data_IF_569793387874
#
_entry.id   IF_569793387874
#
_cell.length_a   1.000
_cell.length_b   1.000
_cell.length_c   1.000
_cell.angle_alpha   90.00
_cell.angle_beta   90.00
_cell.angle_gamma   90.00
#
_symmetry.space_group_name_H-M   'P 1'
#
loop_
_entity.id
_entity.type
_entity.pdbx_description
1 polymer ?
#
# COMPACT_ATOMS: atom_id res chain seq x y z
N UNK A 1 -7.21 -3.73 -1.19
CA UNK A 1 -6.27 -3.86 0.20
C UNK A 1 -7.27 -2.75 0.96
N UNK A 2 -7.41 -3.58 2.61
CA UNK A 2 -7.85 -2.82 3.44
C UNK A 2 -6.88 -2.74 4.84
N UNK A 3 -6.84 -1.51 5.43
CA UNK A 3 -6.23 -1.69 6.71
C UNK A 3 -7.23 -1.45 7.49
N UNK A 4 -6.85 -1.07 8.92
CA UNK A 4 -7.67 -1.68 9.90
C UNK A 4 -7.30 -0.18 10.78
N UNK A 5 -7.83 0.75 10.88
CA UNK A 5 -8.29 1.60 11.65
C UNK A 5 -8.79 1.69 12.86
N UNK A 6 -8.44 1.90 14.63
CA UNK A 6 -8.96 2.02 15.95
C UNK A 6 -9.08 2.94 16.23
N UNK A 7 -10.51 3.78 16.40
CA UNK A 7 -11.30 5.00 16.41
C UNK A 7 -10.72 4.87 18.04
N UNK A 8 -10.88 6.27 18.38
CA UNK A 8 -10.81 6.74 19.61
C UNK A 8 -11.32 8.16 20.02
N UNK A 9 -11.49 8.30 20.83
CA UNK A 9 -12.27 9.60 21.34
C UNK A 9 -11.71 10.32 22.44
N UNK A 10 -11.63 11.50 22.45
CA UNK A 10 -10.93 12.21 23.19
C UNK A 10 -11.28 13.70 22.97
N UNK A 11 -11.84 14.16 24.05
CA UNK A 11 -12.82 15.48 24.74
C UNK A 11 -14.07 15.14 23.47
N UNK A 12 -14.18 16.38 22.99
CA UNK A 12 -14.96 16.63 21.74
C UNK A 12 -14.33 16.48 20.77
N UNK A 13 -13.02 15.69 20.45
CA UNK A 13 -12.81 15.57 18.98
C UNK A 13 -12.35 13.69 18.98
N UNK A 14 -11.93 13.32 17.74
CA UNK A 14 -11.36 11.88 17.70
C UNK A 14 -10.19 11.67 17.05
N UNK A 15 -9.63 10.75 17.63
CA UNK A 15 -8.44 10.33 16.66
C UNK A 15 -8.13 9.07 16.06
N UNK A 16 -7.25 8.38 15.01
CA UNK A 16 -7.45 6.99 14.80
C UNK A 16 -6.12 6.36 14.48
N UNK A 17 -5.40 5.16 14.84
CA UNK A 17 -4.04 4.46 14.32
C UNK A 17 -4.46 3.90 13.82
N UNK A 18 -3.50 3.40 12.68
CA UNK A 18 -3.56 2.43 11.99
C UNK A 18 -3.19 1.06 12.87
N UNK A 19 -3.82 -0.39 12.77
CA UNK A 19 -3.03 -1.39 13.35
C UNK A 19 -1.97 -1.88 12.97
N UNK A 20 -1.62 -2.27 11.79
CA UNK A 20 -0.79 -2.66 11.27
C UNK A 20 0.55 -1.80 10.72
N UNK A 21 0.43 -1.08 10.62
CA UNK A 21 1.18 0.56 10.40
C UNK A 21 1.81 1.93 11.63
N UNK A 22 2.76 1.46 12.07
CA UNK A 22 3.29 1.94 13.08
C UNK A 22 3.55 3.43 12.43
N UNK A 23 2.99 4.48 13.48
CA UNK A 23 3.05 6.02 13.05
C UNK A 23 1.90 6.37 12.15
N UNK A 24 1.11 5.37 11.49
CA UNK A 24 -0.04 5.97 10.60
C UNK A 24 -1.30 6.53 11.42
N UNK A 25 -0.83 7.64 11.45
CA UNK A 25 -2.24 7.89 12.82
C UNK A 25 -2.73 9.65 11.99
N UNK A 26 -4.38 9.70 12.59
CA UNK A 26 -5.19 10.70 12.43
C UNK A 26 -6.06 11.29 12.96
N UNK A 27 -6.17 12.74 13.12
CA UNK A 27 -7.42 13.52 13.71
C UNK A 27 -8.34 14.28 13.24
N UNK A 28 -9.71 14.28 13.78
CA UNK A 28 -11.01 15.09 13.32
C UNK A 28 -11.96 15.87 14.48
N UNK A 29 -12.33 16.45 14.29
CA UNK A 29 -13.30 17.17 15.34
C UNK A 29 -14.62 16.17 14.85
N UNK A 30 -15.20 16.14 13.67
CA UNK A 30 -16.37 14.89 13.81
C UNK A 30 -15.80 13.13 12.94
N UNK A 31 -16.47 12.79 13.50
CA UNK A 31 -16.72 11.13 12.86
C UNK A 31 -16.40 11.13 11.28
N UNK A 32 -16.98 11.65 10.58
CA UNK A 32 -17.41 12.10 8.98
C UNK A 32 -15.97 12.65 8.27
N UNK A 33 -15.61 13.60 9.18
CA UNK A 33 -13.77 14.32 9.23
C UNK A 33 -12.74 13.10 8.82
N UNK A 34 -13.14 12.18 10.20
CA UNK A 34 -11.87 11.25 10.88
C UNK A 34 -11.86 10.42 9.89
N UNK A 35 -13.09 10.11 8.95
CA UNK A 35 -13.17 8.87 8.08
C UNK A 35 -12.25 9.35 6.73
N UNK A 36 -12.64 10.80 6.30
CA UNK A 36 -11.53 10.98 5.02
C UNK A 36 -10.04 11.29 5.58
N UNK A 37 -9.97 11.87 6.93
CA UNK A 37 -8.55 11.92 7.03
C UNK A 37 -8.11 10.77 6.98
N UNK A 38 -8.49 8.82 7.78
CA UNK A 38 -7.88 8.09 7.70
C UNK A 38 -7.95 7.45 6.45
N UNK A 39 -8.23 7.79 5.25
CA UNK A 39 -8.32 7.42 3.79
C UNK A 39 -7.18 8.19 3.24
N UNK A 40 -6.77 9.42 3.73
CA UNK A 40 -5.88 10.37 3.25
C UNK A 40 -4.82 10.06 3.83
N UNK A 41 -4.63 9.63 5.33
CA UNK A 41 -3.79 9.60 5.89
C UNK A 41 -2.75 7.92 5.28
N UNK A 42 -3.73 6.66 5.30
CA UNK A 42 -3.08 5.71 4.60
C UNK A 42 -2.43 5.80 3.35
N UNK A 43 -3.14 6.29 2.57
CA UNK A 43 -2.74 6.90 1.02
C UNK A 43 -1.50 7.31 1.03
N UNK A 44 -1.49 8.51 1.95
CA UNK A 44 0.05 9.16 1.78
C UNK A 44 1.26 8.56 2.30
N UNK A 45 0.53 7.43 3.66
CA UNK A 45 1.86 6.74 4.34
C UNK A 45 2.03 5.25 3.56
N UNK A 46 1.73 5.26 2.67
CA UNK A 46 1.68 4.10 1.86
C UNK A 46 2.55 4.31 0.38
N UNK A 47 1.91 6.05 0.35
CA UNK A 47 2.87 6.63 -1.11
C UNK A 47 3.89 6.76 -1.20
N UNK A 48 4.64 5.95 -0.26
CA UNK A 48 6.34 6.17 -0.59
C UNK A 48 6.82 6.35 -1.89
N UNK A 49 8.40 6.73 -2.24
CA UNK A 49 8.96 6.71 -3.70
C UNK A 49 9.51 5.45 -3.84
N UNK A 50 9.93 5.31 -5.06
CA UNK A 50 10.15 4.27 -5.62
C UNK A 50 11.51 3.43 -4.95
N UNK A 51 12.20 4.48 -4.39
CA UNK A 51 13.92 3.98 -4.41
C UNK A 51 13.72 3.89 -3.12
N UNK A 52 12.73 3.64 -1.85
CA UNK A 52 12.42 3.73 -0.55
C UNK A 52 12.47 2.12 -0.45
N UNK A 53 13.55 2.01 0.44
CA UNK A 53 13.57 0.31 1.08
C UNK A 53 12.79 -0.52 2.54
N UNK A 54 11.67 0.72 2.62
CA UNK A 54 11.05 0.38 3.87
C UNK A 54 9.71 -0.52 3.29
N UNK A 55 9.80 -1.89 4.59
CA UNK A 55 9.22 -2.64 4.49
C UNK A 55 7.70 -2.73 5.53
N UNK A 56 6.71 -2.40 4.78
CA UNK A 56 5.31 -2.30 5.69
C UNK A 56 5.04 -3.55 5.65
N UNK A 57 3.81 -3.90 6.71
CA UNK A 57 3.02 -5.17 6.98
C UNK A 57 2.36 -5.04 5.88
N UNK A 58 1.38 -6.16 5.11
CA UNK A 58 0.31 -6.44 4.68
C UNK A 58 -0.57 -6.46 6.04
N UNK A 59 -1.37 -5.99 5.62
CA UNK A 59 -3.12 -5.77 6.48
C UNK A 59 -3.37 -7.59 6.92
N UNK A 60 -3.89 -7.52 8.43
CA UNK A 60 -3.90 -8.81 8.53
C UNK A 60 -5.65 -9.01 8.72
N UNK A 61 -5.90 -10.25 7.99
CA UNK A 61 -7.56 -10.81 7.41
C UNK A 61 -8.64 -10.44 8.37
N UNK A 62 -8.34 -10.90 10.04
CA UNK A 62 -9.39 -10.66 10.99
C UNK A 62 -9.03 -9.79 12.41
N UNK A 63 -8.90 -9.06 12.24
CA UNK A 63 -8.83 -7.97 13.52
C UNK A 63 -10.29 -7.74 14.53
N UNK A 64 -10.66 -8.60 14.85
CA UNK A 64 -11.88 -8.49 15.93
C UNK A 64 -11.62 -7.74 16.83
N UNK A 65 -11.24 -6.08 17.03
CA UNK A 65 -11.30 -5.30 17.59
C UNK A 65 -12.47 -4.33 17.41
N UNK A 66 -12.83 -3.58 18.71
CA UNK A 66 -13.97 -2.67 19.47
C UNK A 66 -13.32 -1.90 18.52
N UNK A 67 -14.44 -1.01 17.92
CA UNK A 67 -14.40 0.74 17.13
C UNK A 67 -13.38 0.89 16.04
N UNK A 68 -13.10 -0.67 15.47
CA UNK A 68 -11.96 -0.48 14.27
C UNK A 68 -12.59 -0.60 12.60
N UNK A 69 -12.64 0.01 11.87
CA UNK A 69 -13.03 0.09 10.64
C UNK A 69 -12.08 -0.17 9.96
N UNK A 70 -12.55 -0.77 8.71
CA UNK A 70 -11.69 -1.07 7.46
C UNK A 70 -11.50 0.37 6.31
N UNK A 71 -10.27 0.74 6.35
CA UNK A 71 -10.26 1.94 4.86
C UNK A 71 -9.27 1.44 3.70
N UNK A 72 -9.74 1.30 2.85
CA UNK A 72 -9.24 0.93 1.13
C UNK A 72 -7.77 1.93 1.23
N UNK A 73 -6.99 1.02 0.38
CA UNK A 73 -5.56 1.91 -0.47
C UNK A 73 -6.39 1.88 -1.59
N UNK A 74 -5.84 2.95 -2.52
CA UNK A 74 -6.03 3.40 -3.72
C UNK A 74 -5.13 2.21 -4.73
N UNK A 75 -5.93 1.57 -5.51
CA UNK A 75 -5.57 0.63 -6.62
C UNK A 75 -3.81 0.87 -6.73
N UNK A 76 -3.45 2.05 -6.87
CA UNK A 76 -2.29 2.82 -7.61
C UNK A 76 -1.28 2.19 -6.64
N UNK A 77 -1.51 2.84 -5.63
CA UNK A 77 -0.76 2.78 -4.15
C UNK A 77 -1.01 1.25 -3.95
N UNK A 78 -1.58 0.45 -3.72
CA UNK A 78 -1.77 -0.88 -3.56
C UNK A 78 -0.89 -1.61 -4.17
N UNK A 79 -0.79 -1.46 -5.80
CA UNK A 79 0.04 -1.88 -6.73
C UNK A 79 1.25 -1.46 -6.40
N UNK A 80 1.54 -0.11 -6.24
CA UNK A 80 2.91 0.03 -6.35
C UNK A 80 4.12 -0.28 -4.78
N UNK A 81 2.93 -0.33 -3.71
CA UNK A 81 3.61 -0.73 -2.68
C UNK A 81 3.80 -2.04 -2.60
N UNK A 82 2.98 -2.88 -3.35
CA UNK A 82 3.38 -4.46 -3.59
C UNK A 82 4.49 -4.47 -4.38
N UNK A 83 4.37 -4.03 -5.27
CA UNK A 83 5.42 -4.19 -6.04
C UNK A 83 7.28 -4.42 -5.62
N UNK A 84 6.95 -3.10 -4.86
CA UNK A 84 8.10 -2.66 -4.26
C UNK A 84 8.45 -3.54 -2.92
N UNK A 85 7.89 -3.70 -2.30
CA UNK A 85 7.64 -5.02 -1.05
C UNK A 85 8.09 -6.13 -1.40
N UNK A 86 7.58 -7.23 -2.30
CA UNK A 86 7.96 -8.22 -3.18
C UNK A 86 9.34 -8.02 -3.86
N UNK A 87 9.76 -7.27 -4.78
CA UNK A 87 10.85 -6.91 -4.80
C UNK A 87 12.15 -6.64 -3.50
N UNK A 88 11.98 -5.99 -3.00
CA UNK A 88 12.72 -5.92 -1.58
C UNK A 88 12.67 -7.12 -0.71
N UNK A 89 11.69 -8.19 -0.77
CA UNK A 89 11.25 -9.23 0.15
C UNK A 89 12.55 -10.46 -0.78
N UNK A 90 12.50 -10.22 -2.43
CA UNK A 90 12.93 -11.22 -2.83
C UNK A 90 14.63 -10.73 -3.21
N UNK A 91 14.95 -9.79 -2.47
CA UNK A 91 16.52 -8.85 -2.15
C UNK A 91 16.88 -8.77 -3.86
N UNK A 92 15.87 -7.92 -4.60
CA UNK A 92 15.97 -7.69 -5.70
C UNK A 92 15.81 -6.03 -6.05
N UNK A 93 17.41 -5.83 -6.92
CA UNK A 93 17.46 -4.49 -7.36
C UNK A 93 16.78 -3.73 -8.35
N UNK A 94 16.12 -2.03 -8.99
CA UNK A 94 14.84 -2.05 -9.64
C UNK A 94 15.60 -2.68 -11.15
N UNK A 95 17.10 -2.55 -10.87
CA UNK A 95 17.97 -2.92 -12.34
C UNK A 95 17.46 -4.43 -12.41
N UNK A 96 17.61 -5.92 -11.75
CA UNK A 96 17.25 -6.98 -11.88
C UNK A 96 16.25 -7.53 -12.19
N UNK A 97 14.66 -7.07 -11.46
CA UNK A 97 13.62 -6.90 -11.96
C UNK A 97 13.58 -6.37 -12.82
N UNK A 98 14.14 -5.51 -13.45
CA UNK A 98 13.66 -4.41 -14.89
C UNK A 98 14.15 -5.96 -15.99
N UNK A 99 15.69 -6.30 -15.54
CA UNK A 99 15.97 -6.71 -16.45
C UNK A 99 15.31 -8.28 -16.83
N UNK A 100 14.90 -8.77 -15.60
CA UNK A 100 14.03 -10.29 -15.71
C UNK A 100 12.56 -10.03 -16.22
N UNK A 101 11.44 -9.11 -16.32
CA UNK A 101 11.35 -8.55 -16.96
C UNK A 101 11.08 -8.25 -18.38
N UNK A 102 12.16 -8.20 -19.21
CA UNK A 102 12.50 -7.99 -20.30
C UNK A 102 12.94 -6.48 -20.51
N UNK A 103 12.67 -6.14 -19.83
CA UNK A 103 12.53 -4.20 -19.80
C UNK A 103 14.08 -3.30 -20.16
N UNK A 104 14.13 -2.52 -20.78
CA UNK A 104 15.71 -1.93 -21.52
C UNK A 104 16.17 -1.24 -20.65
N UNK A 105 14.98 -0.67 -19.88
CA UNK A 105 16.15 0.16 -18.70
C UNK A 105 15.05 0.57 -17.42
N UNK A 106 16.10 0.68 -16.46
CA UNK A 106 15.17 0.93 -15.38
C UNK A 106 13.87 1.92 -15.11
N UNK A 107 14.01 2.89 -15.66
CA UNK A 107 12.63 3.99 -15.49
C UNK A 107 11.00 2.85 -16.14
N UNK A 108 11.55 2.29 -16.89
CA UNK A 108 10.35 1.41 -17.49
C UNK A 108 9.78 0.08 -16.46
N UNK A 109 10.37 0.23 -15.16
CA UNK A 109 10.26 -0.96 -14.22
C UNK A 109 9.93 0.55 -12.90
N UNK A 110 10.64 1.54 -13.02
CA UNK A 110 10.45 2.20 -11.75
C UNK A 110 8.97 3.23 -12.14
N UNK A 111 8.43 3.37 -12.59
CA UNK A 111 7.17 3.66 -13.05
C UNK A 111 5.92 3.04 -12.41
N UNK A 112 6.52 1.70 -11.78
CA UNK A 112 5.30 0.54 -11.62
C UNK A 112 5.02 0.56 -9.98
N UNK A 113 6.84 0.67 -9.72
CA UNK A 113 6.75 1.22 -8.13
C UNK A 113 6.15 2.31 -7.58
N UNK A 114 6.01 3.70 -8.53
CA UNK A 114 5.67 5.26 -7.86
C UNK A 114 4.38 4.90 -7.97
N UNK A 115 3.23 4.99 -7.16
CA UNK A 115 1.82 5.50 -7.24
C UNK A 115 1.44 6.44 -8.16
N UNK A 116 1.65 7.18 -8.36
CA UNK A 116 1.31 8.29 -9.37
C UNK A 116 1.42 8.50 -10.71
N UNK A 117 2.47 6.90 -11.19
CA UNK A 117 2.20 6.65 -12.62
C UNK A 117 2.27 5.02 -12.79
N UNK A 118 1.42 4.23 -11.62
CA UNK A 118 1.77 3.27 -11.80
C UNK A 118 -0.23 2.59 -12.73
N UNK A 119 0.49 2.10 -13.87
CA UNK A 119 -0.71 1.45 -15.18
C UNK A 119 -0.18 0.97 -15.69
N UNK A 120 0.03 -0.69 -14.94
CA UNK A 120 -0.08 -1.88 -16.22
C UNK A 120 -0.83 -2.05 -16.85
N UNK A 121 -0.66 -3.04 -17.72
CA UNK A 121 -1.26 -4.10 -18.60
C UNK A 121 -1.89 -5.28 -17.99
N UNK A 122 -3.13 -5.70 -18.63
CA UNK A 122 -3.20 -7.28 -17.51
C UNK A 122 -1.54 -8.30 -18.71
N UNK A 123 -1.29 -7.86 -19.64
CA UNK A 123 -0.22 -8.80 -19.64
C UNK A 123 1.13 -7.96 -18.95
N UNK A 124 1.24 -7.30 -18.47
CA UNK A 124 2.78 -6.85 -17.58
C UNK A 124 2.06 -6.90 -16.01
N UNK A 125 0.82 -7.19 -15.94
CA UNK A 125 0.02 -8.29 -14.46
C UNK A 125 0.70 -9.47 -14.07
N UNK A 126 0.67 -10.04 -15.23
CA UNK A 126 0.63 -11.84 -15.69
C UNK A 126 2.39 -11.94 -15.51
N UNK A 127 3.20 -10.86 -16.06
CA UNK A 127 4.80 -10.92 -15.71
C UNK A 127 5.28 -10.84 -14.60
N UNK A 128 4.40 -9.64 -13.94
CA UNK A 128 4.59 -9.74 -12.59
C UNK A 128 4.70 -10.72 -11.56
N UNK A 129 3.33 -11.41 -11.81
CA UNK A 129 2.79 -12.49 -10.48
C UNK A 129 3.60 -13.80 -11.44
N UNK A 130 4.36 -14.03 -12.54
CA UNK A 130 5.49 -15.07 -13.06
C UNK A 130 7.00 -14.82 -12.16
N UNK A 131 6.99 -13.20 -12.10
CA UNK A 131 8.49 -13.25 -11.43
C UNK A 131 8.18 -12.77 -10.00
N UNK A 132 7.01 -12.91 -9.31
CA UNK A 132 6.82 -12.46 -7.71
C UNK A 132 5.27 -13.46 -8.01
N UNK A 133 5.58 -15.40 -7.65
CA UNK A 133 4.45 -16.16 -7.79
C UNK A 133 3.52 -15.70 -6.13
N UNK A 134 3.75 -15.30 -5.12
CA UNK A 134 3.44 -14.84 -3.64
C UNK A 134 2.99 -13.49 -4.01
N UNK A 135 2.79 -13.09 -4.99
CA UNK A 135 2.42 -11.75 -5.00
C UNK A 135 0.72 -11.84 -4.96
N UNK A 136 -0.05 -11.14 -4.15
CA UNK A 136 -1.22 -10.66 -3.77
C UNK A 136 -1.96 -9.60 -4.41
N UNK A 137 -2.26 -10.25 -6.10
CA UNK A 137 -2.69 -9.23 -6.76
C UNK A 137 -4.37 -8.87 -6.29
N UNK A 138 -5.56 -9.46 -5.51
CA UNK A 138 -6.28 -9.61 -5.02
C UNK A 138 -6.42 -8.18 -3.98
N UNK A 139 -5.25 -8.01 -3.40
CA UNK A 139 -4.75 -6.36 -2.97
C UNK A 139 -5.56 -5.05 -2.91
N UNK A 140 -4.86 -5.54 -4.99
CA UNK A 140 -5.18 -4.13 -6.11
C UNK A 140 -6.41 -3.96 -6.24
N UNK A 141 -7.63 -4.76 -6.26
CA UNK A 141 -8.92 -5.06 -6.86
C UNK A 141 -9.71 -5.35 -5.57
N UNK A 142 -9.57 -5.67 -4.36
CA UNK A 142 -10.05 -5.64 -3.14
C UNK A 142 -11.09 -4.11 -2.94
#
# INVERSE_FOLDING_TARGET
MYYHFKIHKEGNGFWAECLELDGCLTQANSIEELKKNMHEALNLYLSEPEDSKVIFNLPKKNINAKNTVEVQVEPKIALSFLLRRYRLLHNFSQKEIAAKLGMKNIWSYQKFEKPSTANPTLSMLSKFKKEFPDLRLDYVFS
#
